data_IF_131041809286
#
_entry.id   IF_131041809286
#
_cell.length_a   1.000
_cell.length_b   1.000
_cell.length_c   1.000
_cell.angle_alpha   90.00
_cell.angle_beta   90.00
_cell.angle_gamma   90.00
#
_symmetry.space_group_name_H-M   'P 1'
#
loop_
_entity.id
_entity.type
_entity.pdbx_description
1 polymer ?
#
# COMPACT_ATOMS: atom_id res chain seq x y z
N UNK A 1 5.97 -26.55 3.75
CA UNK A 1 4.76 -26.63 4.97
C UNK A 1 4.99 -25.00 5.15
N UNK A 2 4.37 -24.08 5.68
CA UNK A 2 4.38 -23.25 5.85
C UNK A 2 4.67 -22.61 7.72
N UNK A 3 5.95 -22.86 7.87
CA UNK A 3 6.32 -22.45 9.56
C UNK A 3 6.55 -21.31 9.38
N UNK A 4 6.50 -20.07 8.79
CA UNK A 4 6.67 -18.32 9.23
C UNK A 4 5.71 -17.85 9.01
N UNK A 5 5.18 -17.10 9.55
CA UNK A 5 4.18 -15.55 9.11
C UNK A 5 5.23 -14.30 8.86
N UNK A 6 4.68 -13.75 7.22
CA UNK A 6 5.19 -12.78 6.36
C UNK A 6 4.63 -11.27 7.10
N UNK A 7 5.50 -10.16 7.32
CA UNK A 7 4.90 -8.90 7.98
C UNK A 7 5.77 -8.20 6.77
N UNK A 8 4.76 -7.16 6.30
CA UNK A 8 4.93 -6.36 5.50
C UNK A 8 4.79 -4.84 6.06
N UNK A 9 6.15 -4.09 5.91
CA UNK A 9 6.41 -3.21 6.37
C UNK A 9 6.76 -2.05 5.29
N UNK A 10 7.34 -0.80 5.51
CA UNK A 10 7.40 0.20 4.46
C UNK A 10 8.23 0.18 3.72
N UNK A 11 9.46 0.48 5.08
CA UNK A 11 10.89 0.67 4.56
C UNK A 11 11.57 -0.25 5.19
N UNK A 12 12.91 -0.27 4.62
CA UNK A 12 14.13 -1.49 5.43
C UNK A 12 14.47 -1.25 6.67
N UNK A 13 14.20 0.13 7.20
CA UNK A 13 14.76 0.31 8.23
C UNK A 13 13.63 -0.35 9.70
N UNK A 14 12.59 -0.27 9.03
CA UNK A 14 11.59 -0.63 10.01
C UNK A 14 11.33 -2.13 10.11
N UNK A 15 11.81 -3.02 8.82
CA UNK A 15 11.92 -3.93 8.74
C UNK A 15 12.60 -4.52 9.64
N UNK A 16 14.17 -4.50 9.49
CA UNK A 16 14.95 -4.93 10.87
C UNK A 16 14.82 -4.89 12.10
N UNK A 17 14.00 -3.28 12.56
CA UNK A 17 13.88 -3.47 13.65
C UNK A 17 12.55 -4.01 14.19
N UNK A 18 11.68 -4.40 13.42
CA UNK A 18 10.48 -5.19 13.68
C UNK A 18 10.99 -6.51 13.77
N UNK A 19 12.17 -6.89 12.81
CA UNK A 19 12.27 -8.45 12.52
C UNK A 19 13.24 -8.59 13.77
N UNK A 20 13.53 -8.29 14.62
CA UNK A 20 14.45 -8.21 15.74
C UNK A 20 13.20 -8.53 17.19
N UNK A 21 12.35 -7.68 17.27
CA UNK A 21 11.32 -7.58 17.90
C UNK A 21 10.29 -9.31 18.04
N UNK A 22 10.00 -9.15 16.45
CA UNK A 22 9.44 -10.94 16.33
C UNK A 22 9.82 -11.94 16.36
N UNK A 23 11.16 -12.37 16.42
CA UNK A 23 11.81 -13.33 16.01
C UNK A 23 11.70 -14.24 15.18
N UNK A 24 12.27 -15.51 15.02
CA UNK A 24 12.68 -16.21 13.25
C UNK A 24 11.41 -16.66 13.38
N UNK A 25 10.01 -16.83 14.17
CA UNK A 25 8.84 -17.01 13.19
C UNK A 25 8.24 -16.06 11.91
N UNK A 26 8.43 -15.45 12.23
CA UNK A 26 8.25 -14.08 11.45
C UNK A 26 9.39 -13.81 10.31
N UNK A 27 9.40 -13.42 9.03
CA UNK A 27 10.05 -12.88 8.02
C UNK A 27 9.16 -11.62 8.19
N UNK A 28 10.04 -10.50 7.88
CA UNK A 28 9.79 -9.25 8.03
C UNK A 28 10.32 -8.60 6.88
N UNK A 29 9.36 -7.76 5.63
CA UNK A 29 9.88 -7.81 4.65
C UNK A 29 9.51 -6.28 4.18
N UNK A 30 10.12 -5.21 3.51
CA UNK A 30 9.70 -4.03 3.47
C UNK A 30 9.47 -3.79 1.77
N UNK A 31 8.14 -2.45 2.01
CA UNK A 31 7.48 -2.93 0.16
C UNK A 31 7.95 -1.56 -0.43
N UNK A 32 8.53 -0.80 0.30
CA UNK A 32 9.19 0.33 -0.51
C UNK A 32 8.13 1.52 -0.83
N UNK A 33 7.29 1.64 -0.03
CA UNK A 33 6.32 2.33 -0.34
C UNK A 33 5.34 1.83 -1.17
N UNK A 34 4.39 2.75 -1.64
CA UNK A 34 3.58 2.28 -3.34
C UNK A 34 4.12 1.44 -3.93
N UNK A 35 3.45 0.15 -4.68
CA UNK A 35 4.12 -0.84 -5.49
C UNK A 35 2.85 -0.53 -6.79
N UNK A 36 1.72 0.16 -7.15
CA UNK A 36 0.90 0.21 -7.72
C UNK A 36 0.53 1.46 -7.44
N UNK A 37 0.05 2.64 -8.98
CA UNK A 37 -0.03 3.56 -8.72
C UNK A 37 -1.07 3.85 -10.27
N UNK A 38 -1.82 5.56 -10.33
CA UNK A 38 -2.80 5.34 -11.57
C UNK A 38 -1.33 5.77 -12.52
N UNK A 39 -1.64 5.50 -13.74
CA UNK A 39 -0.70 5.74 -14.80
C UNK A 39 -0.29 7.26 -15.27
N UNK A 40 1.47 7.40 -15.03
CA UNK A 40 1.30 8.80 -14.79
C UNK A 40 1.04 9.43 -16.64
N UNK A 41 0.92 8.94 -17.54
CA UNK A 41 0.86 9.34 -18.96
C UNK A 41 -0.46 9.73 -19.65
N UNK A 42 -1.74 8.88 -18.47
CA UNK A 42 -2.83 9.21 -19.13
C UNK A 42 -3.77 9.60 -17.51
N UNK A 43 -4.80 9.79 -17.65
CA UNK A 43 -5.92 10.19 -16.62
C UNK A 43 -5.88 8.95 -15.76
N UNK A 44 -5.84 7.53 -16.22
CA UNK A 44 -5.80 6.37 -15.67
C UNK A 44 -7.61 6.29 -14.60
N UNK A 45 -8.70 7.36 -14.90
CA UNK A 45 -9.64 7.30 -14.19
C UNK A 45 -10.63 6.89 -15.50
N UNK A 46 -11.75 5.70 -15.41
CA UNK A 46 -13.13 5.91 -16.56
C UNK A 46 -13.91 6.53 -16.50
N UNK A 47 -14.16 7.82 -16.92
CA UNK A 47 -14.87 8.91 -16.84
C UNK A 47 -16.78 8.24 -16.98
N UNK A 48 -16.46 7.41 -18.15
CA UNK A 48 -18.09 7.15 -17.76
C UNK A 48 -18.28 6.08 -17.26
N UNK A 49 -17.42 5.30 -16.41
CA UNK A 49 -17.90 3.86 -15.90
C UNK A 49 -17.54 4.07 -14.30
N UNK A 50 -18.38 5.34 -13.36
CA UNK A 50 -18.26 5.79 -11.93
C UNK A 50 -16.85 5.98 -11.28
N UNK A 51 -16.13 6.28 -12.23
CA UNK A 51 -14.63 6.84 -12.23
C UNK A 51 -13.62 5.83 -11.61
N UNK A 52 -13.72 4.66 -12.41
CA UNK A 52 -13.38 3.61 -12.14
C UNK A 52 -11.59 3.62 -12.19
N UNK A 53 -10.98 3.81 -11.04
CA UNK A 53 -9.57 4.13 -11.31
C UNK A 53 -8.89 2.48 -12.19
N UNK A 54 -7.97 2.88 -12.92
CA UNK A 54 -7.16 1.94 -13.59
C UNK A 54 -5.46 1.69 -12.72
N UNK A 55 -5.19 0.84 -11.87
CA UNK A 55 -3.78 0.94 -11.22
C UNK A 55 -2.85 0.30 -12.27
N UNK A 56 -1.95 -0.02 -11.88
CA UNK A 56 -1.00 -0.71 -12.71
C UNK A 56 0.91 -0.45 -11.85
N UNK A 57 1.09 -1.57 -11.65
CA UNK A 57 2.29 -1.41 -10.92
C UNK A 57 3.20 -0.88 -11.23
N UNK A 58 4.03 -0.15 -10.50
CA UNK A 58 4.68 1.38 -10.51
C UNK A 58 6.06 0.58 -11.26
N UNK A 59 6.36 1.15 -12.50
CA UNK A 59 7.63 0.88 -12.74
C UNK A 59 9.06 0.61 -11.87
N UNK A 60 10.04 -0.51 -12.50
CA UNK A 60 10.77 -0.69 -11.07
C UNK A 60 11.26 -0.95 -10.19
N UNK A 61 9.54 -1.80 -9.68
CA UNK A 61 9.04 -2.05 -8.40
C UNK A 61 9.20 -3.87 -8.62
N UNK A 62 9.47 -4.27 -9.95
CA UNK A 62 9.17 -5.67 -10.57
C UNK A 62 10.04 -6.84 -9.34
N UNK A 63 10.68 -6.30 -9.45
CA UNK A 63 11.80 -7.58 -7.77
C UNK A 63 11.02 -7.52 -6.97
N UNK A 64 10.66 -6.20 -6.07
CA UNK A 64 10.43 -6.57 -5.11
C UNK A 64 8.50 -6.86 -5.12
N UNK A 65 7.58 -6.71 -6.25
CA UNK A 65 6.41 -7.41 -6.12
C UNK A 65 6.65 -9.30 -6.71
N UNK A 66 7.48 -9.19 -7.03
CA UNK A 66 7.72 -10.97 -7.47
C UNK A 66 8.82 -11.07 -6.01
N UNK A 67 9.55 -10.95 -5.19
CA UNK A 67 9.89 -11.46 -4.05
C UNK A 67 8.85 -11.19 -3.03
N UNK A 68 7.83 -10.26 -2.55
CA UNK A 68 6.70 -10.41 -2.00
C UNK A 68 5.55 -11.37 -1.82
N UNK A 69 5.80 -11.88 -3.73
CA UNK A 69 4.79 -12.98 -3.89
C UNK A 69 5.08 -14.43 -3.23
N UNK A 70 5.99 -14.21 -3.75
CA UNK A 70 7.03 -15.58 -3.72
C UNK A 70 6.83 -16.01 -1.79
N UNK A 71 7.22 -14.93 -1.16
CA UNK A 71 7.56 -14.48 0.14
C UNK A 71 5.89 -14.83 1.33
N UNK A 72 4.89 -14.44 0.31
CA UNK A 72 3.50 -14.23 0.94
C UNK A 72 3.09 -15.98 0.16
N UNK A 73 3.53 -16.49 -0.30
CA UNK A 73 3.02 -17.70 -0.92
C UNK A 73 3.09 -18.54 0.06
N UNK A 74 4.52 -18.53 0.36
CA UNK A 74 5.31 -19.40 1.11
C UNK A 74 4.78 -19.09 2.68
N UNK A 75 4.16 -18.04 3.03
CA UNK A 75 3.70 -17.92 4.46
C UNK A 75 2.69 -18.48 4.95
N UNK A 76 2.25 -19.00 6.27
CA UNK A 76 0.91 -19.27 6.82
C UNK A 76 0.24 -18.25 6.90
N UNK A 77 0.63 -17.15 7.26
CA UNK A 77 -0.44 -16.02 7.28
C UNK A 77 0.64 -14.69 7.19
N UNK A 78 -0.50 -13.62 6.40
CA UNK A 78 0.51 -11.83 5.97
C UNK A 78 -0.24 -11.28 6.67
N UNK A 79 0.66 -10.56 7.42
CA UNK A 79 0.34 -9.42 8.00
C UNK A 79 0.97 -7.83 7.67
N UNK A 80 0.32 -7.15 7.36
CA UNK A 80 0.27 -6.07 6.65
C UNK A 80 0.44 -4.64 7.60
N UNK A 81 1.45 -4.50 7.68
CA UNK A 81 1.98 -3.33 9.21
C UNK A 81 2.68 -2.02 8.20
N UNK A 82 1.65 -1.59 7.20
CA UNK A 82 1.89 -0.63 7.06
C UNK A 82 1.75 1.12 7.81
N UNK A 83 1.79 2.00 7.52
CA UNK A 83 1.45 2.96 8.50
C UNK A 83 0.29 3.27 9.38
N UNK A 84 -0.07 3.76 10.57
CA UNK A 84 -1.56 3.96 10.93
C UNK A 84 -2.48 5.40 10.52
N UNK A 85 -2.65 5.34 9.45
CA UNK A 85 -2.79 6.37 8.38
C UNK A 85 -4.04 6.13 7.22
N UNK A 86 -4.35 6.94 6.22
CA UNK A 86 -5.28 6.73 5.21
C UNK A 86 -4.26 6.16 3.95
N UNK A 87 -2.70 6.89 4.07
CA UNK A 87 -1.67 6.31 2.96
C UNK A 87 -1.55 4.75 3.36
N UNK A 88 -1.09 4.90 4.57
CA UNK A 88 -0.93 3.38 5.23
C UNK A 88 -2.03 2.17 4.69
N UNK A 89 -3.00 2.45 5.09
CA UNK A 89 -3.99 1.66 4.77
C UNK A 89 -4.13 1.42 2.85
N UNK A 90 -4.27 2.39 2.67
CA UNK A 90 -4.53 2.27 0.76
C UNK A 90 -3.01 0.99 0.64
N UNK A 91 -1.88 1.42 0.86
CA UNK A 91 -0.82 0.53 0.76
C UNK A 91 -1.03 -0.92 0.81
N UNK A 92 -1.89 -1.12 2.47
CA UNK A 92 -1.92 -2.25 2.53
C UNK A 92 -3.23 -3.09 1.80
N UNK A 93 -4.14 -1.93 1.12
CA UNK A 93 -5.33 -2.87 0.01
C UNK A 93 -4.58 -2.86 -1.24
N UNK A 94 -3.65 -2.18 -1.19
CA UNK A 94 -2.82 -2.39 -2.58
C UNK A 94 -1.81 -3.21 -2.53
N UNK A 95 -1.33 -3.82 -1.65
CA UNK A 95 -0.60 -5.23 -1.44
C UNK A 95 -1.53 -6.34 -1.23
N UNK A 96 -2.65 -6.40 -0.92
CA UNK A 96 -3.44 -7.77 -0.47
C UNK A 96 -3.86 -7.52 -2.05
N UNK A 97 -4.45 -6.88 -2.97
CA UNK A 97 -4.56 -6.89 -4.49
C UNK A 97 -3.23 -7.08 -5.04
N UNK A 98 -2.30 -6.85 -5.22
CA UNK A 98 -1.79 -7.17 -5.85
C UNK A 98 -0.77 -8.62 -5.64
N UNK A 99 -0.74 -9.27 -4.56
CA UNK A 99 -0.18 -10.19 -3.88
C UNK A 99 -1.50 -11.11 -4.31
N UNK A 100 -2.42 -11.11 -4.48
CA UNK A 100 -3.77 -11.79 -4.04
C UNK A 100 -3.74 -12.79 -3.34
N UNK A 101 -3.68 -11.58 -1.77
CA UNK A 101 -4.38 -12.56 -0.46
C UNK A 101 -5.50 -13.32 -0.35
N UNK A 102 -6.02 -14.19 0.34
CA UNK A 102 -7.03 -14.36 0.11
C UNK A 102 -7.62 -13.83 1.52
N UNK A 103 -8.22 -13.63 1.96
CA UNK A 103 -9.05 -13.11 3.25
C UNK A 103 -8.58 -13.31 4.73
N UNK A 104 -8.12 -14.93 5.01
CA UNK A 104 -8.58 -15.86 5.50
C UNK A 104 -7.07 -16.33 6.14
N UNK A 105 -6.00 -15.58 4.99
CA UNK A 105 -4.63 -15.51 5.37
C UNK A 105 -4.01 -13.78 5.52
N UNK A 106 -4.78 -12.96 5.17
CA UNK A 106 -4.51 -11.49 5.56
C UNK A 106 -4.93 -10.98 6.70
N UNK A 107 -3.92 -10.28 7.21
CA UNK A 107 -4.41 -9.02 8.94
C UNK A 107 -3.89 -8.19 8.79
N UNK A 108 -4.23 -6.99 9.24
CA UNK A 108 -4.12 -5.34 9.04
C UNK A 108 -3.34 -5.73 10.52
N UNK A 109 -2.33 -4.59 10.62
CA UNK A 109 -1.71 -4.37 12.32
C UNK A 109 -1.16 -2.78 12.08
N UNK A 110 -1.16 -2.25 12.93
CA UNK A 110 -0.49 -1.17 12.80
C UNK A 110 0.10 -0.71 14.31
N UNK A 111 1.39 -0.30 14.15
CA UNK A 111 2.03 0.33 15.60
C UNK A 111 2.32 1.51 15.88
N UNK A 112 1.54 2.24 16.89
CA UNK A 112 1.76 3.69 16.73
C UNK A 112 2.72 4.07 17.59
N UNK A 113 3.65 2.92 18.20
CA UNK A 113 5.17 3.02 18.19
C UNK A 113 6.38 1.58 17.99
N UNK A 114 7.43 2.31 17.45
CA UNK A 114 7.80 0.97 16.91
C UNK A 114 9.04 0.25 18.45
N UNK A 115 8.10 -0.28 19.30
CA UNK A 115 8.94 -0.73 20.69
C UNK A 115 8.60 -2.01 20.91
N UNK A 116 9.32 -2.83 20.89
CA UNK A 116 9.26 -4.11 21.31
C UNK A 116 8.07 -4.56 21.98
N UNK A 117 7.60 -4.27 23.06
CA UNK A 117 6.38 -4.52 23.82
C UNK A 117 5.17 -3.94 22.71
N UNK A 118 5.11 -2.92 22.44
CA UNK A 118 3.38 -2.63 20.91
C UNK A 118 4.02 -3.29 20.01
N UNK A 119 5.07 -3.83 19.67
CA UNK A 119 5.02 -4.29 18.51
C UNK A 119 4.23 -6.01 18.35
N UNK A 120 4.47 -6.66 19.73
CA UNK A 120 4.51 -8.09 20.13
C UNK A 120 3.22 -7.84 20.30
N UNK A 121 2.49 -6.93 20.94
CA UNK A 121 0.83 -7.04 21.50
C UNK A 121 0.12 -7.09 20.21
N UNK A 122 0.95 -5.67 19.34
CA UNK A 122 -0.15 -5.25 18.15
C UNK A 122 -0.21 -6.65 17.37
N UNK A 123 0.71 -7.05 16.72
CA UNK A 123 0.66 -9.12 16.00
C UNK A 123 -0.56 -9.69 16.77
N UNK A 124 -0.65 -9.59 17.96
CA UNK A 124 -1.84 -10.68 18.88
C UNK A 124 -2.69 -9.61 18.37
N UNK A 125 -2.82 -8.47 17.95
CA UNK A 125 -4.50 -8.01 18.09
C UNK A 125 -4.83 -7.47 16.49
N UNK A 126 -4.80 -8.36 15.51
CA UNK A 126 -4.33 -8.05 14.45
C UNK A 126 -6.33 -7.26 14.09
N UNK A 127 -6.44 -7.03 13.10
CA UNK A 127 -7.63 -6.23 12.12
C UNK A 127 -8.03 -6.81 10.75
N UNK A 128 -8.99 -6.57 10.21
CA UNK A 128 -8.95 -6.61 8.83
C UNK A 128 -8.71 -4.59 8.28
N UNK A 129 -8.58 -5.19 7.01
CA UNK A 129 -8.49 -3.61 6.01
C UNK A 129 -9.60 -2.78 6.28
N UNK A 130 -8.97 -1.26 6.77
CA UNK A 130 -10.80 -0.39 6.75
C UNK A 130 -10.49 0.16 5.61
N UNK A 131 -11.46 -0.45 4.88
CA UNK A 131 -12.10 -0.24 3.52
C UNK A 131 -12.45 1.49 3.17
N UNK A 132 -13.17 1.46 4.90
CA UNK A 132 -13.56 3.10 4.81
C UNK A 132 -12.05 4.27 4.54
N UNK A 133 -11.23 3.74 5.11
CA UNK A 133 -10.22 4.76 4.95
C UNK A 133 -9.42 4.36 3.45
N UNK A 134 -9.19 3.79 3.14
CA UNK A 134 -8.96 3.08 1.66
C UNK A 134 -9.46 3.33 0.28
N UNK A 135 -10.68 3.46 0.42
CA UNK A 135 -11.89 4.22 -0.01
C UNK A 135 -11.64 5.71 -0.01
N UNK A 136 -11.35 6.28 1.29
CA UNK A 136 -11.54 7.80 1.15
C UNK A 136 -10.32 8.58 0.23
N UNK A 137 -8.77 7.52 0.60
CA UNK A 137 -7.63 7.69 -0.09
C UNK A 137 -8.08 7.85 -1.90
N UNK A 138 -8.35 6.74 -1.83
CA UNK A 138 -9.17 6.67 -3.61
C UNK A 138 -9.42 7.81 -3.89
N UNK A 139 -10.77 8.69 -3.14
CA UNK A 139 -11.41 9.56 -3.67
C UNK A 139 -10.30 10.35 -4.10
N UNK A 140 -10.03 10.60 -3.05
CA UNK A 140 -8.61 11.76 -2.88
C UNK A 140 -7.65 11.71 -4.04
N UNK A 141 -7.12 10.50 -4.06
CA UNK A 141 -6.20 10.25 -5.87
C UNK A 141 -7.05 10.68 -6.93
N UNK A 142 -8.34 10.11 -7.21
CA UNK A 142 -8.86 10.59 -8.37
C UNK A 142 -9.51 11.46 -8.54
N UNK A 143 -9.50 12.36 -7.42
CA UNK A 143 -10.13 13.89 -7.90
C UNK A 143 -8.84 14.74 -7.88
N UNK A 144 -7.69 14.16 -7.19
CA UNK A 144 -6.36 15.48 -8.02
C UNK A 144 -6.10 14.91 -9.19
N UNK A 145 -6.42 13.84 -9.22
CA UNK A 145 -5.82 13.33 -11.04
C UNK A 145 -7.02 13.94 -12.27
N UNK A 146 -8.31 13.91 -11.54
CA UNK A 146 -9.16 14.72 -12.65
C UNK A 146 -8.71 16.34 -12.71
N UNK A 147 -8.91 16.75 -11.24
CA UNK A 147 -8.33 18.29 -11.37
C UNK A 147 -6.92 18.42 -11.98
N UNK A 148 -5.83 18.13 -11.75
CA UNK A 148 -4.40 17.85 -12.40
C UNK A 148 -4.69 17.85 -13.81
N UNK A 149 -5.41 16.42 -14.80
CA UNK A 149 -5.87 16.66 -15.92
C UNK A 149 -6.48 17.86 -16.74
N UNK A 150 -7.81 17.86 -15.91
CA UNK A 150 -8.67 18.68 -16.58
C UNK A 150 -8.21 20.11 -16.82
N UNK A 151 -8.11 20.43 -15.08
CA UNK A 151 -7.73 21.73 -15.28
C UNK A 151 -6.21 22.72 -15.31
N UNK A 152 -5.12 21.66 -14.90
CA UNK A 152 -3.93 21.98 -15.70
C UNK A 152 -3.96 22.85 -17.12
N UNK A 153 -3.91 21.66 -17.80
CA UNK A 153 -3.95 22.75 -19.25
C UNK A 153 -4.39 23.72 -19.61
N UNK A 154 -5.49 23.73 -18.80
CA UNK A 154 -6.35 24.72 -18.11
C UNK A 154 -6.00 26.71 -18.06
N UNK A 155 -5.16 26.00 -16.82
CA UNK A 155 -4.33 27.43 -16.43
C UNK A 155 -3.16 27.77 -17.29
N UNK A 156 -2.49 26.69 -18.31
CA UNK A 156 -1.68 26.93 -18.90
C UNK A 156 -1.85 27.98 -20.12
N UNK A 157 -3.16 27.48 -20.70
CA UNK A 157 -3.68 28.23 -21.79
C UNK A 157 -3.99 29.48 -21.24
N UNK A 158 -4.88 29.62 -19.67
CA UNK A 158 -5.01 31.40 -20.22
C UNK A 158 -4.16 31.98 -19.25
N UNK A 159 -3.52 31.17 -18.08
CA UNK A 159 -2.18 31.69 -17.03
C UNK A 159 -0.95 31.61 -17.61
N UNK A 160 -0.33 30.52 -17.53
CA UNK A 160 0.92 30.66 -17.36
C UNK A 160 1.23 28.88 -17.28
N UNK A 161 2.35 28.10 -18.70
CA UNK A 161 2.93 26.72 -18.80
C UNK A 161 3.28 26.73 -17.40
N UNK A 162 3.34 24.91 -17.17
CA UNK A 162 3.85 24.93 -16.40
C UNK A 162 3.58 24.99 -14.32
N UNK A 163 2.10 25.67 -15.08
CA UNK A 163 1.26 25.64 -13.61
C UNK A 163 0.41 24.06 -13.04
N UNK A 164 -0.03 24.10 -11.71
CA UNK A 164 -0.67 23.08 -11.55
C UNK A 164 -1.74 22.95 -10.75
N UNK A 165 -2.86 22.69 -10.87
CA UNK A 165 -4.16 22.73 -10.13
C UNK A 165 -4.25 21.45 -9.07
N UNK A 166 -3.33 20.46 -8.71
CA UNK A 166 -3.22 19.18 -7.66
C UNK A 166 -2.29 19.19 -7.74
#
# INVERSE_FOLDING_TARGET
MAEYSLVIVESPAKAKTIGKYLGKDFEVKACMGHLRDLPKSTLGVDLEHDFEPVYKPIKGKEDIISDLRKAAKGAKMVYLATDPDREGEAISWHLKQLLNLPDEKTRRVTFNEITKKVVQESIQAPRNIDQDLVDAQQARRILDRIVGYELSPLLWKKIRRGLSAG
#
